data_IF_247048951839
#
_entry.id   IF_247048951839
#
_cell.length_a   1.000
_cell.length_b   1.000
_cell.length_c   1.000
_cell.angle_alpha   90.00
_cell.angle_beta   90.00
_cell.angle_gamma   90.00
#
_symmetry.space_group_name_H-M   'P 1'
#
loop_
_entity.id
_entity.type
_entity.pdbx_description
1 polymer ?
#
# COMPACT_ATOMS: atom_id res chain seq x y z
N UNK A 1 -9.74 -26.95 4.30
CA UNK A 1 -8.75 -26.45 3.52
C UNK A 1 -8.04 -27.40 2.42
N UNK A 2 -8.15 -26.52 1.21
CA UNK A 2 -7.17 -27.07 0.04
C UNK A 2 -6.00 -26.83 0.15
N UNK A 3 -5.14 -27.89 0.30
CA UNK A 3 -3.36 -27.43 -0.24
C UNK A 3 -3.22 -26.97 -2.12
N UNK A 4 -2.75 -26.61 -2.42
CA UNK A 4 -2.30 -26.55 -3.81
C UNK A 4 -0.93 -26.81 -3.82
N UNK A 5 -0.73 -28.07 -4.87
CA UNK A 5 0.90 -28.12 -4.70
C UNK A 5 1.20 -27.75 -6.22
N UNK A 6 2.60 -26.71 -6.24
CA UNK A 6 3.38 -27.25 -7.59
C UNK A 6 4.02 -27.21 -7.50
N UNK A 7 4.82 -28.02 -9.02
CA UNK A 7 5.75 -28.30 -9.24
C UNK A 7 6.55 -28.22 -10.74
N UNK A 8 7.87 -27.84 -10.12
CA UNK A 8 8.77 -27.16 -11.62
C UNK A 8 10.39 -27.36 -11.81
N UNK A 9 10.01 -29.09 -11.94
CA UNK A 9 11.37 -29.82 -11.97
C UNK A 9 12.42 -29.17 -13.48
N UNK A 10 11.93 -28.69 -13.96
CA UNK A 10 13.03 -27.91 -14.68
C UNK A 10 13.42 -26.27 -14.24
N UNK A 11 12.94 -25.85 -13.17
CA UNK A 11 12.90 -24.66 -12.79
C UNK A 11 11.90 -23.64 -13.10
N UNK A 12 11.73 -22.19 -12.83
CA UNK A 12 11.35 -21.39 -13.38
C UNK A 12 11.13 -20.64 -14.28
N UNK A 13 10.51 -20.22 -15.25
CA UNK A 13 10.97 -19.53 -16.65
C UNK A 13 10.42 -18.19 -16.67
N UNK A 14 10.70 -17.52 -17.07
CA UNK A 14 9.87 -16.34 -17.32
C UNK A 14 9.26 -15.83 -18.31
N UNK A 15 7.55 -15.41 -18.05
CA UNK A 15 6.97 -15.23 -18.89
C UNK A 15 6.09 -13.90 -18.85
N UNK A 16 5.20 -13.64 -19.45
CA UNK A 16 4.23 -12.94 -19.26
C UNK A 16 2.91 -13.16 -18.46
N UNK A 17 2.22 -12.54 -17.62
CA UNK A 17 1.63 -12.47 -16.49
C UNK A 17 0.59 -11.63 -16.64
N UNK A 18 -0.55 -11.74 -17.02
CA UNK A 18 -1.49 -10.39 -16.41
C UNK A 18 -2.55 -11.48 -15.02
N UNK A 19 -2.93 -10.09 -14.58
CA UNK A 19 -3.35 -10.19 -13.08
C UNK A 19 -4.83 -9.52 -13.96
N UNK A 20 -6.07 -10.82 -13.53
CA UNK A 20 -7.32 -10.38 -13.82
C UNK A 20 -7.67 -9.51 -13.05
N UNK A 21 -7.28 -9.25 -11.63
CA UNK A 21 -7.81 -7.83 -10.69
C UNK A 21 -6.06 -7.53 -9.89
N UNK A 22 -6.40 -6.48 -9.92
CA UNK A 22 -5.28 -5.85 -8.95
C UNK A 22 -5.18 -6.36 -7.77
N UNK A 23 -3.87 -6.99 -7.56
CA UNK A 23 -3.30 -7.76 -6.05
C UNK A 23 -1.77 -7.56 -5.88
N UNK A 24 -2.00 -7.47 -4.71
CA UNK A 24 -0.89 -6.82 -4.02
C UNK A 24 -0.03 -8.45 -3.79
N UNK A 25 -0.91 -9.50 -3.08
CA UNK A 25 -0.63 -9.93 -2.71
C UNK A 25 0.21 -11.17 -3.90
N UNK A 26 -0.61 -11.26 -5.14
CA UNK A 26 -0.16 -11.82 -6.32
C UNK A 26 0.97 -10.88 -7.24
N UNK A 27 0.97 -9.50 -6.56
CA UNK A 27 2.16 -9.09 -7.67
C UNK A 27 3.71 -9.06 -6.61
N UNK A 28 3.25 -9.25 -5.05
CA UNK A 28 4.64 -9.78 -4.38
C UNK A 28 4.98 -11.01 -4.63
N UNK A 29 3.87 -12.13 -4.64
CA UNK A 29 4.66 -13.48 -4.99
C UNK A 29 4.82 -13.54 -6.49
N UNK A 30 4.46 -12.90 -7.40
CA UNK A 30 5.15 -13.08 -9.05
C UNK A 30 6.58 -12.28 -8.74
N UNK A 31 6.54 -11.63 -8.35
CA UNK A 31 8.13 -10.90 -8.05
C UNK A 31 8.97 -11.66 -7.48
N UNK A 32 8.94 -11.94 -6.22
CA UNK A 32 9.38 -13.39 -5.53
C UNK A 32 10.05 -14.70 -6.42
N UNK A 33 8.94 -14.83 -7.67
CA UNK A 33 9.44 -15.98 -7.97
C UNK A 33 10.21 -16.00 -9.11
N UNK A 34 9.62 -14.60 -10.27
CA UNK A 34 10.52 -14.49 -11.15
C UNK A 34 11.98 -13.71 -11.03
N UNK A 35 12.34 -12.69 -10.10
CA UNK A 35 13.53 -12.83 -9.19
C UNK A 35 14.38 -13.94 -10.18
N UNK A 36 14.16 -15.14 -9.76
CA UNK A 36 15.65 -16.03 -10.05
C UNK A 36 14.78 -16.86 -10.84
N UNK A 37 14.00 -16.79 -11.73
CA UNK A 37 13.28 -17.04 -13.36
C UNK A 37 14.54 -17.09 -14.14
N UNK A 38 14.47 -18.22 -15.04
CA UNK A 38 14.99 -18.20 -16.07
C UNK A 38 14.59 -17.18 -17.30
N UNK A 39 15.31 -15.91 -17.95
CA UNK A 39 14.66 -15.37 -19.20
C UNK A 39 14.20 -14.06 -18.05
N UNK A 40 13.32 -13.38 -19.06
CA UNK A 40 12.07 -12.24 -18.54
C UNK A 40 10.75 -12.60 -18.39
N UNK A 41 10.22 -11.90 -16.75
CA UNK A 41 8.84 -12.26 -16.77
C UNK A 41 8.32 -10.57 -17.04
N UNK A 42 6.98 -10.61 -17.65
CA UNK A 42 6.41 -9.16 -17.41
C UNK A 42 5.08 -9.21 -16.61
N UNK A 43 4.59 -8.66 -15.73
CA UNK A 43 3.68 -8.42 -14.95
C UNK A 43 2.72 -7.53 -15.12
N UNK A 44 1.58 -7.86 -15.91
CA UNK A 44 0.57 -6.52 -16.31
C UNK A 44 -0.58 -6.55 -15.38
N UNK A 45 -1.20 -5.55 -15.08
CA UNK A 45 -2.09 -5.16 -14.26
C UNK A 45 -1.44 -5.79 -12.77
N UNK A 46 -0.57 -5.41 -12.50
CA UNK A 46 0.36 -5.29 -11.08
C UNK A 46 -0.65 -4.24 -10.11
N UNK A 47 -0.14 -4.82 -8.96
CA UNK A 47 -0.38 -3.50 -7.67
C UNK A 47 1.14 -2.92 -7.69
N UNK A 48 -0.03 -1.48 -7.30
CA UNK A 48 1.60 -0.17 -7.55
C UNK A 48 1.53 0.37 -6.16
N UNK A 49 1.51 -0.01 -5.24
CA UNK A 49 1.50 -0.20 -3.26
C UNK A 49 2.45 0.15 -3.52
N UNK A 50 3.32 1.16 -2.47
CA UNK A 50 4.18 1.82 -2.10
C UNK A 50 5.32 0.61 -1.23
N UNK A 51 4.49 -0.38 -0.98
CA UNK A 51 5.42 -1.43 -0.35
C UNK A 51 5.80 -2.22 -1.35
N UNK A 52 5.09 -2.20 -2.92
CA UNK A 52 5.64 -2.86 -3.69
C UNK A 52 6.91 -2.90 -4.38
N UNK A 53 7.00 -1.47 -4.16
CA UNK A 53 8.37 -0.61 -4.58
C UNK A 53 9.37 -0.31 -3.67
N UNK A 54 8.95 -0.68 -2.42
CA UNK A 54 10.10 -1.09 -1.49
C UNK A 54 10.64 -2.13 -1.51
N UNK A 55 9.45 -3.23 -1.61
CA UNK A 55 10.49 -4.64 -1.87
C UNK A 55 11.04 -4.95 -3.27
N UNK A 56 11.17 -3.99 -4.55
CA UNK A 56 11.92 -3.73 -5.73
C UNK A 56 13.03 -3.04 -5.42
N UNK A 57 12.84 -2.48 -4.46
CA UNK A 57 14.08 -1.23 -4.60
C UNK A 57 15.23 -2.38 -3.03
N UNK A 58 14.81 -3.04 -2.18
CA UNK A 58 15.61 -4.20 -1.42
C UNK A 58 16.00 -5.30 -2.67
N UNK A 59 15.16 -6.17 -3.56
CA UNK A 59 15.71 -6.84 -4.30
C UNK A 59 16.75 -6.75 -5.47
N UNK A 60 16.55 -5.21 -5.30
CA UNK A 60 17.44 -4.51 -6.55
C UNK A 60 18.68 -4.69 -5.78
N UNK A 61 18.75 -4.09 -4.82
CA UNK A 61 19.89 -3.87 -3.76
C UNK A 61 20.09 -5.35 -3.81
N UNK A 62 20.02 -6.20 -3.85
CA UNK A 62 20.58 -7.53 -3.35
C UNK A 62 21.08 -8.00 -4.61
N UNK A 63 20.88 -7.19 -6.28
CA UNK A 63 21.02 -7.68 -7.83
C UNK A 63 19.95 -7.98 -8.16
N UNK A 64 18.61 -7.68 -7.77
CA UNK A 64 17.69 -8.33 -8.91
C UNK A 64 17.66 -7.11 -10.20
N UNK A 65 17.04 -7.40 -11.21
CA UNK A 65 16.65 -6.92 -12.25
C UNK A 65 15.28 -6.25 -12.66
N UNK A 66 14.74 -6.03 -11.45
CA UNK A 66 13.16 -5.38 -11.49
C UNK A 66 12.85 -3.86 -12.13
N UNK A 67 12.00 -3.35 -12.85
CA UNK A 67 12.25 -2.01 -12.95
C UNK A 67 9.99 -2.05 -13.26
N UNK A 68 9.69 -0.95 -13.39
CA UNK A 68 8.22 -0.09 -13.60
C UNK A 68 7.54 -0.57 -12.54
N UNK A 69 8.04 -0.80 -11.14
CA UNK A 69 7.16 -0.99 -10.38
C UNK A 69 6.51 0.62 -9.90
N UNK A 70 5.19 0.52 -9.14
CA UNK A 70 4.73 1.65 -9.20
C UNK A 70 3.53 1.99 -10.42
N UNK A 71 3.99 1.33 -11.08
CA UNK A 71 3.26 1.43 -12.67
C UNK A 71 2.39 0.21 -12.77
N UNK A 72 1.52 0.15 -13.89
CA UNK A 72 0.83 -1.07 -14.23
C UNK A 72 1.44 -2.50 -14.31
N UNK A 73 2.76 -2.11 -15.10
CA UNK A 73 3.48 -2.98 -16.11
C UNK A 73 4.79 -3.35 -14.99
N UNK A 74 5.15 -4.37 -14.86
CA UNK A 74 6.75 -4.95 -13.75
C UNK A 74 7.23 -5.68 -15.06
N UNK A 75 8.64 -5.73 -15.22
CA UNK A 75 9.72 -6.50 -15.87
C UNK A 75 10.38 -6.68 -15.20
N UNK A 76 10.87 -7.69 -14.88
CA UNK A 76 11.60 -8.79 -14.00
C UNK A 76 12.37 -9.49 -14.69
N UNK A 77 14.43 -9.17 -15.06
CA UNK A 77 15.33 -10.60 -15.80
C UNK A 77 15.52 -11.15 -14.70
N UNK A 78 15.48 -12.83 -14.69
CA UNK A 78 16.27 -13.34 -13.84
C UNK A 78 17.51 -13.23 -13.22
N UNK A 79 17.78 -13.25 -11.85
CA UNK A 79 19.34 -13.48 -12.13
C UNK A 79 19.60 -14.82 -11.45
N UNK A 80 20.89 -15.18 -11.27
CA UNK A 80 21.13 -16.90 -10.99
C UNK A 80 21.28 -16.44 -9.42
N UNK A 81 21.77 -15.68 -8.91
CA UNK A 81 22.06 -15.52 -7.38
C UNK A 81 21.44 -13.73 -6.57
N UNK A 82 21.20 -13.56 -5.71
CA UNK A 82 21.03 -12.48 -5.26
C UNK A 82 22.56 -12.51 -3.69
N UNK A 83 21.97 -11.18 -3.47
CA UNK A 83 23.63 -11.05 -2.71
C UNK A 83 22.96 -11.12 -1.79
N UNK A 84 23.70 -11.13 -0.18
CA UNK A 84 23.33 -10.05 0.69
C UNK A 84 23.81 -9.01 1.09
N UNK A 85 22.61 -7.87 1.27
CA UNK A 85 23.15 -6.91 1.63
C UNK A 85 23.04 -6.52 3.42
N UNK A 86 23.76 -5.11 3.64
CA UNK A 86 24.01 -5.07 4.93
C UNK A 86 22.63 -4.43 5.73
N UNK A 87 22.11 -3.71 5.33
CA UNK A 87 21.02 -3.16 5.46
C UNK A 87 20.01 -2.11 4.76
N UNK A 88 18.57 -2.70 4.85
CA UNK A 88 17.53 -2.10 3.94
C UNK A 88 16.74 -1.28 5.31
N UNK A 89 16.23 0.12 4.94
CA UNK A 89 15.23 0.33 6.10
C UNK A 89 13.99 -0.03 5.44
N UNK A 90 12.88 -0.60 5.72
CA UNK A 90 11.73 -0.76 5.66
C UNK A 90 10.97 1.10 5.88
N UNK A 91 10.16 1.14 4.56
CA UNK A 91 8.86 2.33 4.73
C UNK A 91 8.01 2.70 5.79
N UNK A 92 7.78 3.57 6.11
CA UNK A 92 6.65 4.05 6.65
C UNK A 92 5.48 3.12 6.60
N UNK A 93 4.70 2.43 7.51
CA UNK A 93 3.78 1.68 7.59
C UNK A 93 2.42 2.84 7.07
N UNK A 94 1.82 2.97 6.25
CA UNK A 94 0.79 4.06 5.69
C UNK A 94 -0.29 3.29 6.45
N UNK A 95 -0.50 2.33 6.42
CA UNK A 95 -2.10 1.68 7.76
C UNK A 95 -1.83 1.98 8.76
N UNK A 96 -0.71 1.79 9.79
CA UNK A 96 -0.24 2.02 11.18
C UNK A 96 -0.65 3.47 11.38
N UNK A 97 -0.05 4.70 9.99
CA UNK A 97 -0.12 5.90 10.11
C UNK A 97 -1.55 6.33 10.14
N UNK A 98 -2.32 5.94 9.35
CA UNK A 98 -3.77 5.99 9.10
C UNK A 98 -4.83 5.56 10.07
N UNK A 99 -4.28 4.46 10.51
CA UNK A 99 -4.74 4.37 11.88
C UNK A 99 -4.46 5.43 13.14
N UNK A 100 -3.77 5.61 13.28
CA UNK A 100 -3.17 6.43 14.42
C UNK A 100 -3.77 7.96 14.20
N UNK A 101 -3.72 8.76 12.84
CA UNK A 101 -4.25 9.62 12.54
C UNK A 101 -6.16 9.80 12.41
N UNK A 102 -6.65 8.80 11.96
CA UNK A 102 -7.99 8.30 12.65
C UNK A 102 -8.12 8.65 14.28
N UNK A 103 -7.08 7.48 15.08
CA UNK A 103 -6.92 7.64 16.36
C UNK A 103 -7.48 9.16 16.82
N UNK A 104 -6.31 9.98 16.67
CA UNK A 104 -6.10 11.19 17.16
C UNK A 104 -7.12 12.31 16.39
N UNK A 105 -7.61 12.30 15.51
CA UNK A 105 -9.05 12.86 15.22
C UNK A 105 -10.36 12.71 15.94
N UNK A 106 -10.21 11.19 16.17
CA UNK A 106 -11.41 10.69 16.93
C UNK A 106 -11.47 11.38 18.72
N UNK A 107 -10.30 11.01 19.11
CA UNK A 107 -9.93 11.32 20.51
C UNK A 107 -9.02 12.32 20.98
N UNK A 108 -7.90 12.50 19.86
CA UNK A 108 -6.73 13.82 20.45
C UNK A 108 -7.39 14.29 21.25
N UNK A 109 -6.30 15.72 21.70
CA UNK A 109 -5.90 16.72 22.31
C UNK A 109 -5.18 17.51 21.64
N UNK A 110 -4.77 17.25 20.08
CA UNK A 110 -3.04 17.76 19.76
C UNK A 110 -2.21 16.63 19.75
N UNK A 111 -2.23 15.93 18.56
CA UNK A 111 -1.38 14.80 18.35
C UNK A 111 -0.14 14.74 17.38
N UNK A 112 0.63 14.77 17.83
CA UNK A 112 1.61 14.39 16.27
C UNK A 112 2.30 13.19 15.93
N UNK A 113 2.08 12.64 14.57
CA UNK A 113 2.51 11.32 14.40
C UNK A 113 3.68 12.07 13.18
N UNK A 114 4.90 10.91 13.87
CA UNK A 114 6.28 10.77 13.03
C UNK A 114 6.57 10.19 12.37
N UNK A 115 7.64 9.97 11.55
CA UNK A 115 7.98 9.40 10.26
C UNK A 115 6.62 8.97 9.65
N UNK A 116 6.26 9.44 8.89
CA UNK A 116 5.13 8.92 8.16
C UNK A 116 5.27 9.50 6.40
N UNK A 117 5.22 9.12 5.32
CA UNK A 117 4.87 9.59 3.87
C UNK A 117 3.85 10.26 3.70
N UNK A 118 3.37 11.40 3.73
CA UNK A 118 2.01 11.99 3.33
C UNK A 118 2.26 11.54 1.87
N UNK A 119 2.50 11.45 0.92
CA UNK A 119 2.23 10.81 -0.77
C UNK A 119 1.84 9.43 -0.15
N UNK A 120 1.99 8.89 0.65
CA UNK A 120 1.19 7.16 0.65
C UNK A 120 0.00 7.71 1.31
N UNK A 121 -0.68 8.87 2.13
CA UNK A 121 -1.58 8.57 2.44
C UNK A 121 -2.70 9.97 1.99
N UNK A 122 -2.61 10.32 0.64
CA UNK A 122 -3.16 11.12 -0.04
C UNK A 122 -4.87 11.20 -0.33
N UNK A 123 -5.34 9.86 -0.34
CA UNK A 123 -6.59 9.73 -0.33
C UNK A 123 -7.03 9.46 0.78
N UNK A 124 -6.52 9.17 1.67
CA UNK A 124 -7.00 9.23 3.12
C UNK A 124 -7.23 10.53 3.91
N UNK A 125 -6.21 11.27 3.43
CA UNK A 125 -5.86 12.61 4.40
C UNK A 125 -6.79 13.45 3.74
N UNK A 126 -6.70 13.37 2.27
CA UNK A 126 -7.75 14.59 2.04
C UNK A 126 -9.72 13.75 2.14
N UNK A 127 -10.00 12.87 2.58
CA UNK A 127 -11.09 12.06 3.56
C UNK A 127 -11.22 13.00 4.60
N UNK A 128 -10.17 12.52 6.01
CA UNK A 128 -10.16 13.35 6.71
C UNK A 128 -10.43 15.38 6.56
N UNK A 129 -9.69 15.74 5.93
CA UNK A 129 -9.77 16.98 5.56
C UNK A 129 -11.64 17.42 5.29
N UNK A 130 -12.43 16.61 4.28
CA UNK A 130 -13.42 16.17 3.98
C UNK A 130 -14.26 16.57 5.08
N UNK A 131 -13.70 15.46 5.97
CA UNK A 131 -14.75 15.17 7.37
C UNK A 131 -14.84 16.54 8.12
N UNK A 132 -13.59 17.32 8.00
CA UNK A 132 -13.14 18.59 8.76
C UNK A 132 -12.44 18.38 9.49
N UNK A 133 -11.72 17.42 9.60
CA UNK A 133 -10.42 17.20 10.36
C UNK A 133 -9.47 18.57 9.86
N UNK A 134 -8.67 19.34 10.46
CA UNK A 134 -7.71 19.82 10.54
C UNK A 134 -6.51 19.09 10.01
N UNK A 135 -5.66 19.37 9.52
CA UNK A 135 -4.31 18.95 9.25
C UNK A 135 -3.22 19.98 9.03
N UNK A 136 -1.88 19.56 9.55
CA UNK A 136 -0.88 20.18 9.35
C UNK A 136 0.05 19.22 9.14
N UNK A 137 0.43 19.06 7.73
CA UNK A 137 1.22 18.26 7.13
C UNK A 137 2.47 18.78 6.70
N UNK A 138 3.75 18.46 6.96
CA UNK A 138 4.88 18.47 7.15
C UNK A 138 5.68 16.99 6.24
N UNK A 139 6.73 17.14 5.65
CA UNK A 139 7.49 16.10 4.62
C UNK A 139 7.47 14.45 5.72
N UNK A 140 7.30 14.45 6.89
CA UNK A 140 7.95 13.70 7.19
C UNK A 140 6.89 13.58 8.38
N UNK A 141 5.92 14.01 9.07
CA UNK A 141 5.02 14.19 10.19
C UNK A 141 3.52 14.77 9.70
N UNK A 142 2.74 14.56 10.32
CA UNK A 142 1.44 14.54 10.17
C UNK A 142 1.37 15.13 11.93
N UNK A 143 0.48 16.51 11.72
CA UNK A 143 -0.36 16.83 13.21
C UNK A 143 -1.23 17.12 13.07
N UNK A 144 -2.35 17.02 13.79
CA UNK A 144 -3.65 16.77 13.97
C UNK A 144 -4.45 17.54 15.32
N UNK A 145 -4.67 18.41 15.44
CA UNK A 145 -5.35 19.36 16.52
C UNK A 145 -6.56 19.34 16.45
N UNK A 146 -7.07 18.72 18.11
CA UNK A 146 -8.44 18.50 18.54
C UNK A 146 -9.10 19.04 17.89
N UNK A 147 -9.97 18.00 16.87
CA UNK A 147 -11.32 17.64 16.24
C UNK A 147 -12.47 18.22 16.80
N UNK A 148 -13.22 19.07 16.16
CA UNK A 148 -14.08 19.80 17.36
C UNK A 148 -15.84 19.37 16.86
N UNK A 149 -15.74 19.38 15.18
CA UNK A 149 -17.14 18.79 14.52
C UNK A 149 -16.83 18.38 13.43
N UNK A 150 -17.14 17.06 12.96
CA UNK A 150 -17.13 15.94 11.96
C UNK A 150 -18.25 16.34 10.57
N UNK A 151 -17.84 16.23 9.42
CA UNK A 151 -19.12 16.03 8.80
C UNK A 151 -18.84 14.72 8.01
N UNK A 152 -20.51 14.43 7.83
CA UNK A 152 -20.54 12.86 6.84
C UNK A 152 -19.49 12.95 5.87
N UNK A 153 -19.27 12.04 5.06
CA UNK A 153 -18.11 11.90 4.25
C UNK A 153 -18.87 10.34 3.58
N UNK A 154 -18.01 10.45 2.04
CA UNK A 154 -18.57 9.31 1.01
C UNK A 154 -17.41 8.71 0.86
N UNK A 155 -16.88 7.46 1.21
CA UNK A 155 -15.47 7.01 0.63
C UNK A 155 -16.25 5.45 -0.21
N UNK A 156 -14.84 5.67 -1.43
CA UNK A 156 -15.32 4.30 -2.27
C UNK A 156 -13.78 3.30 -1.70
N UNK A 157 -13.69 2.60 -1.64
CA UNK A 157 -12.60 2.12 -1.87
C UNK A 157 -11.67 2.04 -3.26
N UNK A 158 -10.67 2.11 -3.23
CA UNK A 158 -9.98 1.29 -4.93
C UNK A 158 -8.52 1.38 -4.75
N UNK A 159 -7.76 0.66 -5.54
CA UNK A 159 -6.34 0.30 -5.67
C UNK A 159 -6.02 1.34 -5.61
N UNK A 160 -4.14 1.34 -5.07
CA UNK A 160 -3.24 2.70 -4.82
C UNK A 160 -3.48 3.45 -6.08
N UNK A 161 -3.72 4.73 -6.02
CA UNK A 161 -3.44 5.97 -5.17
C UNK A 161 -4.71 5.86 -4.36
N UNK A 162 -5.53 5.10 -4.78
CA UNK A 162 -7.32 5.50 -4.27
C UNK A 162 -7.04 5.15 -2.72
N UNK A 163 -8.48 5.29 -2.02
CA UNK A 163 -8.70 5.28 -0.93
C UNK A 163 -8.56 3.22 -0.65
N UNK A 164 -7.57 3.05 0.36
CA UNK A 164 -7.10 1.79 0.72
C UNK A 164 -8.31 1.20 1.37
N UNK A 165 -8.39 -0.41 0.88
CA UNK A 165 -9.38 -1.20 1.43
C UNK A 165 -9.23 -1.04 3.31
N UNK A 166 -8.24 -1.45 3.34
CA UNK A 166 -7.38 -1.59 4.58
C UNK A 166 -7.15 -0.48 5.91
N UNK A 167 -8.27 0.89 5.09
CA UNK A 167 -7.99 2.25 5.84
C UNK A 167 -9.51 2.57 6.31
N UNK A 168 -10.34 1.19 5.48
CA UNK A 168 -11.53 1.41 5.98
C UNK A 168 -12.11 1.20 7.43
N UNK A 169 -11.91 0.60 7.99
CA UNK A 169 -11.82 -0.46 9.54
C UNK A 169 -11.32 1.03 10.38
N UNK A 170 -10.07 1.79 10.19
CA UNK A 170 -9.68 2.53 11.47
C UNK A 170 -10.22 3.97 10.97
N UNK A 171 -11.09 4.43 9.97
CA UNK A 171 -11.68 5.22 9.50
C UNK A 171 -13.29 5.33 9.86
N UNK A 172 -13.94 4.14 9.65
CA UNK A 172 -15.56 4.07 10.32
C UNK A 172 -15.49 4.21 11.89
N UNK A 173 -14.80 4.02 12.93
CA UNK A 173 -15.18 4.75 14.22
C UNK A 173 -15.28 6.20 14.16
N UNK A 174 -14.20 6.92 13.21
CA UNK A 174 -14.46 8.18 12.89
C UNK A 174 -15.88 8.89 12.30
N UNK A 175 -15.91 8.46 11.13
CA UNK A 175 -17.27 8.92 10.43
C UNK A 175 -18.64 8.55 11.57
N UNK A 176 -18.20 7.42 12.33
CA UNK A 176 -19.61 7.19 13.50
C UNK A 176 -19.48 8.62 14.44
N UNK A 177 -18.67 9.03 14.53
CA UNK A 177 -18.44 10.76 15.19
C UNK A 177 -19.32 11.72 14.74
N UNK A 178 -19.48 11.68 13.13
CA UNK A 178 -19.49 12.52 12.24
C UNK A 178 -21.32 12.89 12.66
N UNK A 179 -21.95 14.16 12.13
CA UNK A 179 -23.20 14.83 12.21
C UNK A 179 -23.92 14.21 11.02
N UNK A 180 -24.28 13.40 11.09
CA UNK A 180 -25.03 12.57 9.92
C UNK A 180 -24.54 11.43 9.21
N UNK A 181 -25.27 10.99 8.05
CA UNK A 181 -24.70 9.90 7.23
C UNK A 181 -23.65 9.87 6.62
N UNK A 182 -22.88 8.90 6.84
CA UNK A 182 -21.81 8.76 6.59
C UNK A 182 -21.90 6.97 5.20
N UNK A 183 -20.89 7.14 4.33
CA UNK A 183 -20.90 5.43 3.48
C UNK A 183 -20.11 5.09 3.13
N UNK A 184 -19.97 3.66 2.84
CA UNK A 184 -18.51 3.64 2.90
C UNK A 184 -18.58 2.62 1.49
N UNK A 185 -18.34 1.98 0.39
CA UNK A 185 -18.63 1.61 -0.80
C UNK A 185 -16.95 0.68 -0.96
N UNK A 186 -17.27 -0.63 -0.61
CA UNK A 186 -16.04 -1.61 -0.31
C UNK A 186 -16.18 -2.22 -2.64
N UNK A 187 -15.13 -1.64 -2.91
CA UNK A 187 -15.21 -2.44 -4.03
C UNK A 187 -13.82 -3.10 -4.66
N UNK A 188 -13.40 -3.46 -3.72
CA UNK A 188 -12.19 -4.54 -3.64
C UNK A 188 -12.19 -6.22 -3.55
N UNK A 189 -13.79 -5.91 -2.09
CA UNK A 189 -14.03 -7.52 -2.24
C UNK A 189 -15.35 -7.50 -2.10
#
# INVERSE_FOLDING_TARGET
>A
KGTVHLDAPNGLHGSRIFLDMVSVGATINAILAAVRAEGTTIIENAAREPEIIDLATFLNNMGAKIRGTGTDTIRITGVKTLQSMNTHTIIADRIEAGTYLSLAAALGDGVMIHNVIPEHLESFTSKMIEMGVELQIDSDKIYVPKSSHLHPVTVKTMPFPGFATDLQQPLTPLMSLADGDSTIVDTIY
#
